data_IF_103739275519
#
_entry.id   IF_103739275519
#
_cell.length_a   1.000
_cell.length_b   1.000
_cell.length_c   1.000
_cell.angle_alpha   90.00
_cell.angle_beta   90.00
_cell.angle_gamma   90.00
#
_symmetry.space_group_name_H-M   'P 1'
#
loop_
_entity.id
_entity.type
_entity.pdbx_description
1 polymer ?
#
# COMPACT_ATOMS: atom_id res chain seq x y z
N UNK A 1 21.97 10.84 1.19
CA UNK A 1 20.69 11.08 0.83
C UNK A 1 20.20 9.82 0.30
N UNK A 2 19.03 9.84 1.22
CA UNK A 2 17.86 9.06 0.92
C UNK A 2 17.60 8.38 -0.27
N UNK A 3 17.47 6.81 -0.41
CA UNK A 3 16.96 5.95 -1.19
C UNK A 3 15.55 6.55 -1.66
N UNK A 4 14.88 7.52 -2.70
CA UNK A 4 13.04 7.39 -2.71
C UNK A 4 12.49 6.65 -3.19
N UNK A 5 12.86 5.25 -3.57
CA UNK A 5 11.85 3.96 -3.74
C UNK A 5 12.18 3.65 -2.51
N UNK A 6 13.03 3.91 -1.84
CA UNK A 6 12.66 2.85 -0.27
C UNK A 6 11.71 3.35 0.67
N UNK A 7 11.42 4.90 0.41
CA UNK A 7 10.87 5.49 0.77
C UNK A 7 9.60 5.26 0.58
N UNK A 8 9.08 5.05 -0.72
CA UNK A 8 7.76 4.40 -1.30
C UNK A 8 7.18 3.47 -0.67
N UNK A 9 7.95 2.55 -0.19
CA UNK A 9 8.02 0.99 -0.13
C UNK A 9 6.93 1.28 1.51
N UNK A 10 8.29 2.16 2.15
CA UNK A 10 7.69 2.11 3.44
C UNK A 10 6.60 3.24 3.91
N UNK A 11 6.33 3.87 2.89
CA UNK A 11 5.02 4.55 3.13
C UNK A 11 3.46 4.00 2.59
N UNK A 12 4.03 2.79 1.85
CA UNK A 12 3.48 2.20 1.71
C UNK A 12 2.81 1.36 2.82
N UNK A 13 3.69 0.34 3.17
CA UNK A 13 3.48 -0.16 4.17
C UNK A 13 3.19 0.46 5.50
N UNK A 14 3.46 1.68 5.54
CA UNK A 14 2.76 2.45 6.75
C UNK A 14 1.34 3.11 6.64
N UNK A 15 0.97 3.52 5.43
CA UNK A 15 -0.52 3.49 4.96
C UNK A 15 -0.96 2.30 5.51
N UNK A 16 -0.58 1.10 5.48
CA UNK A 16 -2.03 -0.22 5.53
C UNK A 16 -1.71 -0.55 6.95
N UNK A 17 -0.53 -0.47 7.70
CA UNK A 17 -0.31 -0.10 9.17
C UNK A 17 -1.22 0.14 9.84
N UNK A 18 -1.48 1.34 9.16
CA UNK A 18 -3.39 2.59 10.37
C UNK A 18 -4.38 1.44 9.89
N UNK A 19 -4.58 0.94 8.24
CA UNK A 19 -6.43 0.26 8.25
C UNK A 19 -5.73 -0.51 6.71
N UNK A 20 -6.09 -0.92 6.28
CA UNK A 20 -6.66 -2.02 5.36
C UNK A 20 -7.04 -0.80 4.54
N UNK A 21 -6.71 -0.99 3.09
CA UNK A 21 -7.18 -0.21 1.86
C UNK A 21 -7.03 -0.70 0.79
N UNK A 22 -7.56 0.08 0.03
CA UNK A 22 -7.61 -0.09 -1.47
C UNK A 22 -6.35 0.60 -2.26
N UNK A 23 -6.10 0.26 -3.20
CA UNK A 23 -4.88 0.52 -3.57
C UNK A 23 -5.35 2.44 -4.45
N UNK A 24 -6.52 2.47 -4.48
CA UNK A 24 -6.65 3.47 -4.94
C UNK A 24 -6.71 4.93 -3.92
N UNK A 25 -7.17 3.94 -2.72
CA UNK A 25 -7.24 4.77 -1.81
C UNK A 25 -5.87 5.95 -0.82
N UNK A 26 -5.01 4.73 -1.16
CA UNK A 26 -3.97 4.94 -0.78
C UNK A 26 -3.18 5.98 -1.85
N UNK A 27 -3.51 6.12 -2.61
CA UNK A 27 -2.87 6.88 -3.60
C UNK A 27 -3.88 8.31 -3.20
N UNK A 28 -5.03 8.04 -3.50
CA UNK A 28 -5.95 9.44 -2.75
C UNK A 28 -5.19 10.32 -1.49
N UNK A 29 -4.52 9.14 -0.56
CA UNK A 29 -4.28 9.73 0.46
C UNK A 29 -2.46 10.44 0.22
N UNK A 30 -2.14 9.69 -0.30
CA UNK A 30 -0.40 10.45 -0.81
C UNK A 30 -0.95 12.13 -1.45
N UNK A 31 -1.72 11.70 -2.41
CA UNK A 31 -1.68 12.76 -3.32
C UNK A 31 -2.20 14.02 -2.19
N UNK A 32 -3.25 13.81 -1.14
CA UNK A 32 -3.39 14.56 -0.62
C UNK A 32 -2.31 15.32 0.54
N UNK A 33 -1.62 14.07 0.99
CA UNK A 33 -0.61 14.88 2.14
C UNK A 33 0.77 15.45 1.72
N UNK A 34 1.11 15.16 0.41
CA UNK A 34 2.31 15.65 0.00
C UNK A 34 1.81 16.19 -1.32
N UNK A 35 2.41 17.71 -1.53
CA UNK A 35 1.51 18.45 -2.70
C UNK A 35 2.27 17.91 -3.92
N UNK A 36 3.45 17.26 -3.47
CA UNK A 36 5.19 17.49 -4.78
C UNK A 36 5.42 15.84 -4.75
N UNK A 37 4.57 15.00 -4.16
CA UNK A 37 4.90 13.92 -4.48
C UNK A 37 3.50 13.04 -5.25
N UNK A 38 3.73 12.09 -6.09
CA UNK A 38 2.85 12.05 -7.05
C UNK A 38 3.07 10.04 -7.04
N UNK A 39 1.86 9.75 -6.42
CA UNK A 39 1.96 8.31 -6.33
C UNK A 39 0.85 7.85 -7.28
N UNK A 40 1.84 7.13 -8.90
CA UNK A 40 1.01 6.72 -9.90
C UNK A 40 0.30 5.26 -9.34
N UNK A 41 -0.62 4.98 -10.02
CA UNK A 41 -1.25 4.07 -9.80
C UNK A 41 -0.32 2.63 -10.74
N UNK A 42 0.89 2.92 -11.63
CA UNK A 42 1.56 1.99 -12.19
C UNK A 42 2.46 1.81 -10.92
N UNK A 43 2.83 2.49 -10.01
CA UNK A 43 4.00 1.88 -8.94
C UNK A 43 3.38 1.52 -7.88
N UNK A 44 2.19 1.91 -7.31
CA UNK A 44 1.29 1.22 -6.51
C UNK A 44 0.99 -0.33 -6.63
N UNK A 45 0.41 -0.49 -7.58
CA UNK A 45 0.05 -2.19 -7.94
C UNK A 45 1.16 -2.94 -7.93
N UNK A 46 1.93 -2.68 -8.60
CA UNK A 46 3.20 -3.52 -8.87
C UNK A 46 4.16 -3.83 -6.91
N UNK A 47 4.04 -2.73 -6.94
CA UNK A 47 4.50 -2.43 -5.47
C UNK A 47 4.00 -3.63 -4.43
N UNK A 48 2.51 -3.47 -4.20
CA UNK A 48 1.38 -4.31 -3.94
C UNK A 48 1.33 -5.87 -4.08
N UNK A 49 2.26 -5.66 -5.24
CA UNK A 49 2.14 -7.73 -5.91
C UNK A 49 3.66 -7.43 -5.27
N UNK A 50 4.59 -7.32 -4.75
CA UNK A 50 5.84 -7.34 -4.85
C UNK A 50 5.65 -7.85 -3.40
N UNK A 51 5.14 -7.11 -2.54
CA UNK A 51 4.63 -7.49 -0.85
C UNK A 51 3.86 -8.22 -0.48
N UNK A 52 2.73 -8.52 -1.36
CA UNK A 52 1.92 -9.86 -1.58
C UNK A 52 3.07 -11.21 -1.85
N UNK A 53 3.98 -11.04 -2.74
CA UNK A 53 4.66 -12.65 -3.11
C UNK A 53 5.80 -12.40 -1.70
N UNK A 54 5.80 -11.58 -0.99
CA UNK A 54 6.45 -11.64 0.59
C UNK A 54 6.10 -11.69 1.50
N UNK A 55 4.88 -12.14 1.26
CA UNK A 55 3.98 -12.05 2.25
C UNK A 55 3.82 -11.36 3.37
N UNK A 56 4.11 -9.93 3.02
CA UNK A 56 3.99 -8.67 3.90
C UNK A 56 2.58 -8.03 3.94
N UNK A 57 1.46 -8.47 2.30
CA UNK A 57 0.94 -7.90 2.72
C UNK A 57 -0.64 -9.22 1.85
N UNK A 58 -1.30 -8.89 2.71
CA UNK A 58 -2.34 -10.25 1.77
C UNK A 58 -3.71 -9.40 1.14
N UNK A 59 -4.19 -9.52 0.09
CA UNK A 59 -5.41 -8.83 -0.64
C UNK A 59 -6.55 -9.48 -0.40
N UNK A 60 -7.76 -8.81 -0.11
CA UNK A 60 -9.11 -9.37 0.24
C UNK A 60 -10.04 -8.93 -1.08
N UNK A 61 -11.04 -9.41 -2.11
CA UNK A 61 -11.47 -9.07 -2.75
C UNK A 61 -13.17 -9.16 -2.53
N UNK A 62 -13.70 -7.78 -2.19
CA UNK A 62 -14.76 -7.40 -1.68
C UNK A 62 -15.46 -7.29 -2.55
N UNK A 63 -16.87 -8.46 -2.65
CA UNK A 63 -17.87 -8.46 -3.76
C UNK A 63 -18.92 -7.01 -3.37
N UNK A 64 -19.21 -6.53 -4.77
CA UNK A 64 -20.21 -5.43 -4.23
C UNK A 64 -21.05 -5.08 -5.31
N UNK A 65 -22.48 -5.10 -4.75
CA UNK A 65 -23.32 -5.42 -5.57
C UNK A 65 -23.63 -4.38 -6.74
N UNK A 66 -23.87 -4.28 -8.07
CA UNK A 66 -24.03 -3.14 -9.07
C UNK A 66 -22.77 -2.54 -9.07
N UNK A 67 -21.59 -2.79 -8.38
CA UNK A 67 -20.73 -2.12 -9.01
C UNK A 67 -19.24 -3.24 -9.21
N UNK A 68 -18.35 -2.89 -9.74
CA UNK A 68 -17.21 -3.32 -9.85
C UNK A 68 -16.61 -3.76 -8.30
N UNK A 69 -16.06 -5.18 -8.30
CA UNK A 69 -15.18 -5.83 -7.17
C UNK A 69 -14.19 -4.78 -6.85
N UNK A 70 -13.33 -4.77 -5.77
CA UNK A 70 -12.49 -3.96 -5.22
C UNK A 70 -11.39 -4.93 -4.15
N UNK A 71 -10.68 -4.27 -4.41
CA UNK A 71 -9.27 -5.02 -3.55
C UNK A 71 -8.97 -4.30 -2.48
N UNK A 72 -9.22 -4.84 -1.54
CA UNK A 72 -8.22 -3.96 -0.18
C UNK A 72 -7.28 -5.09 0.51
N UNK A 73 -6.16 -4.40 0.69
CA UNK A 73 -5.49 -5.28 1.25
C UNK A 73 -4.68 -4.57 2.79
N UNK A 74 -3.97 -5.65 3.22
CA UNK A 74 -4.00 -5.24 4.94
C UNK A 74 -2.74 -5.91 4.91
N UNK A 75 -2.44 -5.21 5.71
CA UNK A 75 -0.43 -5.54 6.24
C UNK A 75 -0.28 -7.25 6.79
N UNK A 76 0.29 -7.52 6.68
CA UNK A 76 -0.02 -9.15 7.72
C UNK A 76 0.93 -9.04 8.94
N UNK A 77 1.04 -9.74 9.76
CA UNK A 77 1.73 -10.00 11.10
C UNK A 77 3.26 -9.37 10.45
N UNK A 78 3.84 -10.63 9.93
CA UNK A 78 5.07 -10.54 8.57
C UNK A 78 5.58 -8.91 7.98
N UNK A 79 4.64 -8.72 7.73
CA UNK A 79 4.68 -7.35 6.99
C UNK A 79 5.01 -5.99 7.85
N UNK A 80 3.67 -6.27 9.47
CA UNK A 80 4.01 -5.14 10.39
C UNK A 80 5.83 -4.81 10.84
N UNK A 81 6.08 -6.07 11.32
CA UNK A 81 7.78 -6.68 12.10
C UNK A 81 8.28 -5.60 10.62
N UNK A 82 8.35 -6.48 9.43
CA UNK A 82 9.42 -5.96 8.51
C UNK A 82 9.50 -4.43 8.26
N UNK A 83 8.08 -3.41 8.46
CA UNK A 83 8.32 -2.34 8.57
C UNK A 83 8.69 -1.46 9.97
N UNK A 84 8.27 -2.41 10.90
CA UNK A 84 9.34 -1.86 12.14
C UNK A 84 10.25 -1.57 12.24
N UNK A 85 11.13 -2.82 11.78
CA UNK A 85 12.89 -2.64 11.75
C UNK A 85 12.95 -1.38 11.01
N UNK A 86 12.13 -1.13 9.84
CA UNK A 86 12.70 0.15 9.25
C UNK A 86 12.63 1.45 9.42
N UNK A 87 11.70 1.66 10.19
CA UNK A 87 11.24 3.21 10.78
C UNK A 87 12.05 2.92 12.02
#
# INVERSE_FOLDING_TARGET
MEDISMDFELLTLGFLNSSPKTGYRMQQIAGNMMLNFSISMNQIYPTLRKFEEQGFVKKETVVQEGRPNKNVYAITETGREYFLKRI
#
